data_IF_782103538198
#
_entry.id   IF_782103538198
#
_cell.length_a   1.000
_cell.length_b   1.000
_cell.length_c   1.000
_cell.angle_alpha   90.00
_cell.angle_beta   90.00
_cell.angle_gamma   90.00
#
_symmetry.space_group_name_H-M   'P 1'
#
loop_
_entity.id
_entity.type
_entity.pdbx_description
1 polymer ?
#
# COMPACT_ATOMS: atom_id res chain seq x y z
N UNK A 1 7.96 -13.01 3.13
CA UNK A 1 7.35 -13.92 2.84
C UNK A 1 6.78 -14.04 0.80
N UNK A 2 6.40 -15.49 0.67
CA UNK A 2 5.99 -15.78 -0.21
C UNK A 2 4.76 -15.27 0.12
N UNK A 3 3.74 -14.85 -0.95
CA UNK A 3 1.96 -14.04 -1.66
C UNK A 3 1.62 -15.51 -1.51
N UNK A 4 0.27 -14.89 -0.42
CA UNK A 4 -0.92 -16.19 -0.98
C UNK A 4 -1.80 -15.88 -2.35
N UNK A 5 -2.45 -16.94 -2.86
CA UNK A 5 -3.71 -16.16 -3.83
C UNK A 5 -3.99 -15.31 -3.37
N UNK A 6 -4.76 -15.16 -2.48
CA UNK A 6 -5.65 -13.72 -1.75
C UNK A 6 -4.95 -12.30 -2.46
N UNK A 7 -3.59 -12.85 -1.26
CA UNK A 7 -2.19 -11.38 -1.43
C UNK A 7 -2.38 -10.70 -2.91
N UNK A 8 -2.19 -11.75 -4.20
CA UNK A 8 -2.00 -11.26 -5.22
C UNK A 8 -3.11 -10.79 -6.00
N UNK A 9 -4.54 -11.27 -5.52
CA UNK A 9 -5.84 -11.00 -6.51
C UNK A 9 -5.86 -9.32 -5.98
N UNK A 10 -5.91 -9.55 -4.26
CA UNK A 10 -5.64 -7.83 -3.31
C UNK A 10 -4.53 -6.95 -3.99
N UNK A 11 -3.59 -7.48 -5.04
CA UNK A 11 -2.32 -6.43 -5.23
C UNK A 11 -3.04 -6.06 -6.83
N UNK A 12 -3.71 -7.44 -7.59
CA UNK A 12 -4.30 -6.69 -9.05
C UNK A 12 -5.13 -6.15 -9.47
N UNK A 13 -6.18 -6.41 -8.05
CA UNK A 13 -6.97 -4.79 -7.91
C UNK A 13 -7.12 -3.40 -7.83
N UNK A 14 -5.48 -3.54 -6.45
CA UNK A 14 -5.05 -2.39 -6.04
C UNK A 14 -4.42 -1.52 -7.88
N UNK A 15 -3.96 -2.49 -8.45
CA UNK A 15 -2.53 -1.77 -9.18
C UNK A 15 -3.90 -1.41 -10.62
N UNK A 16 -4.99 -1.97 -10.78
CA UNK A 16 -6.15 -1.48 -11.80
C UNK A 16 -6.70 -0.34 -11.46
N UNK A 17 -6.52 0.54 -10.21
CA UNK A 17 -6.68 1.49 -9.60
C UNK A 17 -5.79 2.75 -9.29
N UNK A 18 -4.56 2.45 -9.68
CA UNK A 18 -3.48 3.17 -9.60
C UNK A 18 -3.00 2.73 -7.93
N UNK A 19 -3.36 2.00 -7.50
CA UNK A 19 -3.17 1.46 -5.79
C UNK A 19 -1.72 1.56 -5.59
N UNK A 20 -1.09 2.46 -4.70
CA UNK A 20 -0.01 2.03 -3.97
C UNK A 20 0.34 2.23 -2.88
N UNK A 21 1.16 1.89 -1.65
CA UNK A 21 2.03 1.86 -0.42
C UNK A 21 2.36 3.05 -0.37
N UNK A 22 2.20 3.89 0.33
CA UNK A 22 3.36 5.08 1.02
C UNK A 22 3.83 4.31 2.65
N UNK A 23 5.06 4.65 2.36
CA UNK A 23 5.71 4.26 3.76
C UNK A 23 6.99 4.59 4.09
N UNK A 24 7.77 4.58 5.30
CA UNK A 24 9.03 4.49 5.50
C UNK A 24 10.01 2.88 5.63
N UNK A 25 11.13 2.92 4.97
CA UNK A 25 11.85 1.44 4.88
C UNK A 25 11.95 1.23 6.14
N UNK A 26 12.45 2.37 7.51
CA UNK A 26 12.27 1.61 8.76
C UNK A 26 11.37 1.84 9.57
N UNK A 27 9.77 1.91 9.20
CA UNK A 27 8.65 1.59 9.99
C UNK A 27 8.44 0.11 10.21
N UNK A 28 8.14 0.07 11.43
CA UNK A 28 7.68 -1.31 11.67
C UNK A 28 6.82 -2.22 10.86
N UNK A 29 5.44 -1.53 11.11
CA UNK A 29 4.10 -1.37 10.49
C UNK A 29 4.02 -1.20 9.03
N UNK A 30 5.23 -1.28 7.72
CA UNK A 30 5.30 -1.23 7.07
C UNK A 30 6.30 -2.23 6.23
N UNK A 31 7.39 -2.51 7.24
CA UNK A 31 7.46 -4.04 7.59
C UNK A 31 6.30 -5.41 7.29
N UNK A 32 5.76 -4.96 8.59
CA UNK A 32 4.84 -6.39 8.62
C UNK A 32 4.01 -5.72 7.31
N UNK A 33 3.29 -4.69 7.09
CA UNK A 33 2.17 -4.72 6.16
C UNK A 33 3.08 -5.27 4.42
N UNK A 34 4.26 -5.46 4.41
CA UNK A 34 5.41 -5.72 3.15
C UNK A 34 5.26 -7.11 3.53
N UNK A 35 5.03 -8.37 4.65
CA UNK A 35 5.33 -9.22 4.66
C UNK A 35 3.68 -10.27 4.86
N UNK A 36 2.56 -9.23 5.26
CA UNK A 36 1.15 -10.13 5.29
C UNK A 36 1.36 -10.33 3.24
N UNK A 37 0.96 -8.92 2.70
CA UNK A 37 1.27 -8.77 1.25
C UNK A 37 1.84 -10.67 0.17
N UNK A 38 3.48 -10.32 1.06
CA UNK A 38 4.63 -11.28 0.62
C UNK A 38 5.11 -10.31 -1.05
N UNK A 39 5.99 -11.16 -1.22
CA UNK A 39 7.01 -10.78 -2.50
C UNK A 39 6.31 -10.30 -3.35
N UNK A 40 5.49 -11.69 -4.04
CA UNK A 40 4.83 -11.98 -5.71
C UNK A 40 4.00 -10.42 -5.71
N UNK A 41 2.66 -10.10 -4.55
CA UNK A 41 1.63 -9.00 -4.49
C UNK A 41 2.49 -7.49 -4.65
N UNK A 42 3.50 -7.50 -3.40
CA UNK A 42 4.14 -5.94 -3.09
C UNK A 42 5.20 -6.11 -4.46
N UNK A 43 5.67 -6.73 -5.42
CA UNK A 43 5.89 -7.00 -6.79
C UNK A 43 4.88 -6.16 -8.17
N UNK A 44 3.85 -6.12 -7.27
CA UNK A 44 2.79 -5.31 -8.44
C UNK A 44 2.11 -4.18 -7.36
N UNK A 45 2.07 -4.12 -6.14
CA UNK A 45 1.51 -2.83 -6.06
C UNK A 45 2.98 -1.76 -5.81
N UNK A 46 2.72 -0.94 -6.02
CA UNK A 46 4.30 -0.15 -6.12
C UNK A 46 4.21 0.63 -4.39
N UNK A 47 5.41 0.21 -4.42
CA UNK A 47 5.79 0.98 -2.86
C UNK A 47 6.53 2.83 -2.87
N UNK A 48 5.67 3.13 -2.26
CA UNK A 48 6.73 4.77 -2.96
C UNK A 48 7.21 5.14 -0.63
N UNK A 49 8.50 5.59 -1.07
CA UNK A 49 9.19 6.08 -0.03
C UNK A 49 9.33 7.20 0.76
N UNK A 50 8.74 7.34 1.48
CA UNK A 50 8.54 8.46 2.40
C UNK A 50 9.67 9.24 2.74
N UNK A 51 10.41 8.45 3.49
CA UNK A 51 11.76 8.97 4.35
C UNK A 51 12.62 9.47 3.88
N UNK A 52 13.02 11.75 3.60
CA UNK A 52 14.14 11.99 2.77
C UNK A 52 15.58 10.64 3.00
N UNK A 53 15.58 10.15 4.06
CA UNK A 53 16.87 9.34 3.66
C UNK A 53 16.73 8.36 3.38
N UNK A 54 15.54 7.48 3.17
CA UNK A 54 15.62 6.58 2.03
C UNK A 54 16.02 6.60 0.33
N UNK A 55 16.49 4.87 -0.07
CA UNK A 55 16.88 5.04 -1.09
C UNK A 55 15.60 5.41 -2.10
N UNK A 56 16.32 6.23 -3.04
CA UNK A 56 14.84 7.03 -4.11
C UNK A 56 14.07 7.50 -3.48
N UNK A 57 14.38 8.26 -2.58
CA UNK A 57 13.27 9.09 -1.47
C UNK A 57 11.75 9.59 -2.79
N UNK A 58 10.67 9.30 -2.35
CA UNK A 58 10.03 10.32 -3.16
C UNK A 58 8.77 11.27 -2.06
N UNK A 59 9.59 11.75 -0.69
CA UNK A 59 9.03 12.38 -0.36
C UNK A 59 8.15 13.56 -0.44
N UNK A 60 7.87 14.00 -1.83
CA UNK A 60 7.65 15.05 -2.37
C UNK A 60 5.95 14.45 -2.53
N UNK A 61 6.03 13.36 -3.04
CA UNK A 61 4.92 12.61 -3.40
C UNK A 61 4.17 12.14 -2.66
N UNK A 62 4.79 12.14 -0.86
CA UNK A 62 3.43 11.62 0.48
C UNK A 62 3.43 13.21 0.90
N UNK A 63 4.12 14.20 0.53
CA UNK A 63 3.60 15.41 1.28
C UNK A 63 2.83 15.78 0.53
N UNK A 64 2.77 15.87 -0.95
CA UNK A 64 1.86 16.07 -2.04
C UNK A 64 0.23 15.12 -1.68
N UNK A 65 0.22 14.26 -1.25
CA UNK A 65 -0.64 13.46 -0.98
C UNK A 65 -1.15 13.48 0.50
N UNK A 66 -0.61 13.91 0.75
CA UNK A 66 -0.86 14.38 2.46
C UNK A 66 -1.11 13.36 3.45
N UNK A 67 -0.10 12.37 3.21
CA UNK A 67 0.61 11.04 3.99
C UNK A 67 0.45 11.56 5.55
N UNK A 68 -0.30 11.54 6.58
CA UNK A 68 0.13 11.82 8.39
C UNK A 68 0.70 10.65 8.63
N UNK A 69 0.75 9.58 8.20
CA UNK A 69 1.18 8.03 8.83
C UNK A 69 1.87 7.13 8.25
N UNK A 70 2.42 6.08 8.85
CA UNK A 70 3.13 4.70 7.48
C UNK A 70 2.45 3.61 8.51
N UNK A 71 2.38 2.75 7.15
CA UNK A 71 2.01 2.72 6.05
C UNK A 71 0.83 3.72 6.01
N UNK A 72 0.67 3.62 4.53
CA UNK A 72 -1.12 4.28 3.82
C UNK A 72 -1.16 3.87 2.54
N UNK A 73 -1.97 3.68 2.73
CA UNK A 73 -2.37 3.08 1.33
C UNK A 73 -3.31 3.84 0.78
N UNK A 74 -2.93 4.22 -0.69
CA UNK A 74 -3.53 5.33 -1.58
C UNK A 74 -4.12 4.21 -2.67
N UNK A 75 -5.29 4.45 -2.80
CA UNK A 75 -6.35 3.49 -2.85
C UNK A 75 -7.62 4.23 -4.08
N UNK A 76 -7.46 4.42 -5.60
CA UNK A 76 -8.52 5.18 -5.70
C UNK A 76 -8.88 6.62 -5.93
N UNK A 77 -7.21 6.98 -5.41
CA UNK A 77 -6.89 8.56 -5.27
C UNK A 77 -7.19 9.01 -3.90
N UNK A 78 -7.85 8.04 -2.88
CA UNK A 78 -8.10 8.23 -1.06
C UNK A 78 -7.01 7.69 -1.06
N UNK A 79 -6.44 8.56 0.70
CA UNK A 79 -5.28 7.27 1.20
C UNK A 79 -6.44 6.64 2.62
N UNK A 80 -5.81 5.36 2.76
CA UNK A 80 -6.08 4.71 4.07
C UNK A 80 -5.10 4.63 4.80
N UNK A 81 -5.08 5.20 6.23
CA UNK A 81 -3.32 5.01 6.85
C UNK A 81 -3.73 3.63 7.62
N UNK A 82 -2.22 3.26 8.03
CA UNK A 82 -2.37 2.44 8.82
C UNK A 82 -2.10 0.90 7.89
N UNK A 83 -1.39 -0.18 8.79
CA UNK A 83 -1.22 -1.36 8.68
C UNK A 83 -2.93 -2.22 8.19
N UNK A 84 -3.09 -3.32 7.32
CA UNK A 84 -4.59 -3.89 7.44
C UNK A 84 -3.85 -5.65 6.58
N UNK A 85 -4.85 -5.95 6.76
CA UNK A 85 -4.95 -7.32 6.99
C UNK A 85 -5.80 -7.54 5.94
N UNK A 86 -5.44 -9.00 5.04
CA UNK A 86 -5.45 -9.25 3.55
C UNK A 86 -7.01 -8.90 3.61
N UNK A 87 -8.38 -9.40 4.80
CA UNK A 87 -9.08 -9.19 4.81
C UNK A 87 -9.82 -7.71 4.71
N UNK A 88 -9.01 -6.78 5.56
CA UNK A 88 -9.48 -5.52 5.75
C UNK A 88 -9.03 -4.69 4.02
N UNK A 89 -8.00 -5.20 3.66
CA UNK A 89 -7.86 -4.32 1.99
C UNK A 89 -8.57 -4.95 1.27
N UNK A 90 -9.42 -6.40 1.20
CA UNK A 90 -10.56 -6.50 0.31
C UNK A 90 -11.77 -5.50 0.47
N UNK A 91 -11.99 -5.02 1.58
CA UNK A 91 -13.66 -4.80 2.10
C UNK A 91 -13.14 -3.53 1.70
N UNK A 92 -12.25 -2.66 1.72
CA UNK A 92 -11.78 -1.45 1.39
C UNK A 92 -11.96 -1.33 -0.45
N UNK A 93 -11.10 -2.50 -0.97
CA UNK A 93 -11.42 -2.49 -2.12
C UNK A 93 -12.82 -2.85 -2.55
N UNK A 94 -13.57 -3.28 -2.09
CA UNK A 94 -14.89 -4.13 -2.53
C UNK A 94 -15.84 -2.43 -2.42
N UNK A 95 -15.55 -1.71 -1.48
CA UNK A 95 -16.18 -0.29 -0.85
C UNK A 95 -15.80 0.71 -2.48
N UNK A 96 -14.65 0.93 -2.43
CA UNK A 96 -14.42 1.79 -3.80
C UNK A 96 -14.80 1.20 -4.54
N UNK A 97 -14.85 0.12 -5.29
CA UNK A 97 -15.66 -0.60 -6.52
C UNK A 97 -17.64 -0.65 -6.36
N UNK A 98 -18.11 -0.40 -5.58
CA UNK A 98 -19.28 -0.34 -5.09
C UNK A 98 -19.25 1.36 -5.15
N UNK A 99 -18.92 1.83 -5.23
CA UNK A 99 -18.93 3.51 -5.01
C UNK A 99 -18.79 4.42 -6.61
N UNK A 100 -18.20 3.22 -7.68
CA UNK A 100 -17.87 3.70 -8.40
C UNK A 100 -19.53 3.49 -9.42
#
# INVERSE_FOLDING_TARGET
SRSSGDAIAIARRMAAMDGRMLGAYWCSHCINQKETMGREAMAIVPYVECDAEGSNSQRDVCDAAGVRGYPSWQLGGQLFPGEKSLEGLRELLDDIEKAR
#
